data_IF_568116874877
#
_entry.id   IF_568116874877
#
_cell.length_a   1.000
_cell.length_b   1.000
_cell.length_c   1.000
_cell.angle_alpha   90.00
_cell.angle_beta   90.00
_cell.angle_gamma   90.00
#
_symmetry.space_group_name_H-M   'P 1'
#
loop_
_entity.id
_entity.type
_entity.pdbx_description
1 polymer ?
#
# COMPACT_ATOMS: atom_id res chain seq x y z
N UNK A 1 21.82 20.45 6.02
CA UNK A 1 23.25 20.24 6.50
C UNK A 1 22.96 18.45 7.31
N UNK A 2 23.41 17.51 6.45
CA UNK A 2 23.31 15.79 7.37
C UNK A 2 23.52 16.05 8.71
N UNK A 3 22.75 15.95 9.76
CA UNK A 3 23.43 15.59 10.92
C UNK A 3 23.30 14.54 11.38
N UNK A 4 24.73 14.11 11.92
CA UNK A 4 24.89 12.23 12.48
C UNK A 4 25.65 12.64 13.83
N UNK A 5 24.84 12.21 14.37
CA UNK A 5 25.12 11.60 15.82
C UNK A 5 26.06 10.57 16.25
N UNK A 6 27.53 11.17 16.97
CA UNK A 6 28.15 10.31 17.50
C UNK A 6 28.05 9.83 18.85
N UNK A 7 28.15 8.71 18.87
CA UNK A 7 27.85 8.14 20.77
C UNK A 7 29.03 7.33 20.83
N UNK A 8 30.11 7.48 21.82
CA UNK A 8 31.48 7.32 21.70
C UNK A 8 31.92 7.84 22.88
N UNK A 9 32.25 7.36 24.12
CA UNK A 9 32.64 7.01 25.05
C UNK A 9 34.63 7.75 25.03
N UNK A 10 35.09 7.19 24.26
CA UNK A 10 36.60 7.58 23.75
C UNK A 10 36.28 8.80 23.26
N UNK A 11 37.15 10.07 24.03
CA UNK A 11 37.12 11.28 23.64
C UNK A 11 37.84 11.18 22.07
N UNK A 12 38.75 10.85 22.10
CA UNK A 12 40.18 10.71 20.56
C UNK A 12 39.15 10.01 19.40
N UNK A 13 38.30 8.77 19.78
CA UNK A 13 37.63 8.43 18.80
C UNK A 13 36.74 9.27 18.22
N UNK A 14 35.81 9.71 19.24
CA UNK A 14 34.95 10.59 18.66
C UNK A 14 35.27 12.29 18.09
N UNK A 15 35.79 12.51 18.36
CA UNK A 15 36.92 13.81 17.67
C UNK A 15 37.18 13.55 16.67
N UNK A 16 37.98 12.58 16.60
CA UNK A 16 37.87 11.93 15.11
C UNK A 16 37.59 11.78 13.92
N UNK A 17 36.57 11.38 14.86
CA UNK A 17 34.92 11.29 13.83
C UNK A 17 33.97 12.39 13.10
N UNK A 18 34.30 13.09 14.33
CA UNK A 18 33.56 14.53 14.44
C UNK A 18 34.90 15.04 13.21
N UNK A 19 35.29 15.31 13.42
CA UNK A 19 36.62 16.33 12.13
C UNK A 19 36.38 15.87 11.07
N UNK A 20 36.13 14.11 10.76
CA UNK A 20 35.81 13.67 9.57
C UNK A 20 34.65 13.88 8.97
N UNK A 21 33.28 13.99 9.89
CA UNK A 21 32.64 13.95 9.31
C UNK A 21 32.69 15.81 8.79
N UNK A 22 32.48 16.72 9.52
CA UNK A 22 33.00 18.14 9.24
C UNK A 22 33.64 17.99 7.76
N UNK A 23 34.56 17.54 7.77
CA UNK A 23 35.69 17.45 6.26
C UNK A 23 34.50 16.83 5.17
N UNK A 24 33.62 15.86 5.81
CA UNK A 24 33.02 15.79 4.43
C UNK A 24 31.34 16.11 4.40
N UNK A 25 31.39 17.87 5.22
CA UNK A 25 30.33 18.41 4.63
C UNK A 25 29.20 17.87 5.67
N UNK A 26 29.29 16.90 6.44
CA UNK A 26 27.91 16.60 7.71
C UNK A 26 28.27 17.79 8.63
N UNK A 27 27.31 17.79 9.42
CA UNK A 27 27.10 18.15 11.09
C UNK A 27 27.24 16.78 11.97
N UNK A 28 28.46 17.17 12.24
CA UNK A 28 28.40 15.93 13.60
C UNK A 28 28.09 16.13 14.76
N UNK A 29 27.76 15.73 15.70
CA UNK A 29 27.28 16.09 17.07
C UNK A 29 27.68 15.02 18.24
N UNK A 30 28.24 14.83 19.01
CA UNK A 30 29.38 13.94 19.93
C UNK A 30 28.57 13.50 21.01
N UNK A 31 28.54 12.79 21.69
CA UNK A 31 28.27 12.19 22.73
C UNK A 31 29.25 11.21 23.77
N UNK A 32 29.06 11.62 25.23
CA UNK A 32 30.48 11.19 25.59
C UNK A 32 29.87 9.94 26.08
N UNK A 33 28.36 9.05 26.29
CA UNK A 33 28.16 7.84 27.26
C UNK A 33 26.70 7.84 26.23
N UNK A 34 25.89 6.59 26.49
CA UNK A 34 24.83 6.29 26.12
C UNK A 34 23.75 6.70 26.59
N UNK A 35 23.86 7.42 27.53
CA UNK A 35 22.47 8.04 28.46
C UNK A 35 22.52 9.53 27.58
N UNK A 36 23.84 10.10 27.44
CA UNK A 36 23.85 11.05 27.05
C UNK A 36 23.26 11.02 24.96
N UNK A 37 23.56 10.04 24.45
CA UNK A 37 23.04 9.91 23.35
C UNK A 37 21.54 10.01 23.10
N UNK A 38 21.29 9.13 24.25
CA UNK A 38 19.39 8.68 23.68
C UNK A 38 18.85 10.39 24.01
N UNK A 39 19.65 11.00 25.31
CA UNK A 39 18.90 12.12 25.20
C UNK A 39 18.94 13.14 23.84
N UNK A 40 20.11 13.22 23.22
CA UNK A 40 20.36 14.08 22.24
C UNK A 40 19.42 13.36 21.01
N UNK A 41 19.62 12.42 20.40
CA UNK A 41 19.16 11.73 19.84
C UNK A 41 17.34 12.04 19.46
N UNK A 42 16.67 12.35 20.75
CA UNK A 42 15.24 12.82 20.91
C UNK A 42 15.61 14.29 20.91
N UNK A 43 16.00 14.95 21.32
CA UNK A 43 16.15 16.14 21.34
C UNK A 43 16.51 17.16 19.94
N UNK A 44 17.03 15.95 19.08
CA UNK A 44 17.77 16.87 18.23
C UNK A 44 17.46 16.31 16.43
N UNK A 45 16.99 15.22 16.73
CA UNK A 45 16.57 14.45 15.41
C UNK A 45 17.16 13.76 14.93
N UNK A 46 18.73 13.45 14.88
CA UNK A 46 19.76 12.92 13.69
C UNK A 46 19.07 12.38 12.37
N UNK A 47 19.98 12.59 11.50
CA UNK A 47 19.99 11.74 10.26
C UNK A 47 20.18 10.41 10.36
N UNK A 48 21.25 10.25 10.93
CA UNK A 48 22.13 8.91 11.51
C UNK A 48 22.53 8.84 12.91
N UNK A 49 22.66 8.06 13.27
CA UNK A 49 23.43 7.74 14.27
C UNK A 49 24.53 6.63 14.48
N UNK A 50 25.28 6.93 14.68
CA UNK A 50 26.80 6.17 15.11
C UNK A 50 26.76 5.82 16.29
N UNK A 51 27.09 4.94 17.23
CA UNK A 51 27.05 4.19 18.17
C UNK A 51 28.19 3.19 18.98
N UNK A 52 29.09 3.36 19.47
CA UNK A 52 30.42 1.99 19.95
C UNK A 52 29.18 1.22 20.65
N UNK A 53 29.22 0.51 20.77
CA UNK A 53 28.57 -1.03 21.45
C UNK A 53 28.92 -0.92 22.47
N UNK A 54 30.25 -0.95 22.77
CA UNK A 54 30.72 -1.02 24.62
C UNK A 54 31.11 0.14 25.06
N UNK A 55 30.35 0.89 26.16
CA UNK A 55 29.91 1.79 26.84
C UNK A 55 29.47 1.76 28.18
N UNK A 56 30.25 2.55 29.30
CA UNK A 56 29.80 2.64 30.36
C UNK A 56 28.47 2.67 30.44
N UNK A 57 27.87 2.23 31.78
CA UNK A 57 26.27 2.50 32.47
C UNK A 57 25.15 2.22 31.03
N UNK A 58 25.49 2.64 29.59
CA UNK A 58 24.64 2.04 29.16
C UNK A 58 24.96 1.67 27.16
N UNK A 59 25.40 0.47 27.10
CA UNK A 59 26.13 -0.03 26.01
C UNK A 59 25.05 0.16 24.76
N UNK A 60 25.62 -0.28 23.68
CA UNK A 60 24.47 0.44 22.46
C UNK A 60 24.04 -0.24 22.37
N UNK A 61 23.66 -1.41 22.55
CA UNK A 61 22.09 -2.09 22.69
C UNK A 61 21.10 -1.74 23.65
N UNK A 62 21.41 -1.02 24.58
CA UNK A 62 20.71 -0.27 25.52
C UNK A 62 20.52 0.83 24.71
N UNK A 63 20.78 1.37 24.36
CA UNK A 63 21.19 2.68 23.28
C UNK A 63 19.57 2.42 22.13
N UNK A 64 19.93 1.70 21.30
CA UNK A 64 19.28 1.32 20.36
C UNK A 64 17.72 0.66 20.68
N UNK A 65 17.63 -0.24 21.75
CA UNK A 65 16.69 -0.69 22.37
C UNK A 65 15.21 0.63 22.94
N UNK A 66 16.03 1.55 23.20
CA UNK A 66 15.81 2.80 24.36
C UNK A 66 15.61 3.78 22.55
N UNK A 67 15.72 3.62 21.93
CA UNK A 67 15.69 5.09 20.48
C UNK A 67 14.54 4.06 19.72
N UNK A 68 14.09 2.47 19.14
CA UNK A 68 13.09 1.58 18.67
C UNK A 68 11.84 1.83 19.65
N UNK A 69 11.94 2.26 20.89
CA UNK A 69 10.98 2.31 21.60
C UNK A 69 10.06 3.73 21.26
N UNK A 70 10.83 4.39 21.06
CA UNK A 70 10.24 6.05 21.28
C UNK A 70 9.75 5.98 19.65
N UNK A 71 8.65 6.81 19.22
CA UNK A 71 8.12 6.99 18.20
C UNK A 71 9.29 8.13 17.18
N UNK A 72 9.82 8.98 17.59
CA UNK A 72 10.66 10.13 16.77
C UNK A 72 11.56 9.71 16.11
N UNK A 73 12.28 8.74 16.97
CA UNK A 73 13.83 8.08 16.94
C UNK A 73 13.23 6.49 16.08
N UNK A 74 12.70 6.02 16.07
CA UNK A 74 12.42 4.75 16.09
C UNK A 74 12.90 4.29 14.69
N UNK A 75 12.83 4.94 13.34
CA UNK A 75 13.50 4.80 12.60
C UNK A 75 14.61 5.69 11.94
N UNK A 76 14.95 6.33 12.33
CA UNK A 76 16.32 7.12 12.22
C UNK A 76 18.09 5.60 12.02
N UNK A 77 18.57 5.71 10.96
CA UNK A 77 19.60 4.34 10.50
C UNK A 77 20.73 4.57 11.61
N UNK A 78 20.44 3.81 12.23
CA UNK A 78 21.69 3.04 13.64
C UNK A 78 22.90 1.95 13.27
N UNK A 79 23.57 2.34 13.30
CA UNK A 79 25.20 1.57 12.71
C UNK A 79 26.01 1.41 14.52
N UNK A 80 26.77 0.43 14.64
CA UNK A 80 27.28 -0.11 15.04
C UNK A 80 28.94 0.33 15.14
N UNK A 81 29.78 0.89 15.85
CA UNK A 81 31.29 0.81 15.97
C UNK A 81 31.42 -0.20 16.90
N UNK A 82 31.93 -1.30 16.69
CA UNK A 82 32.55 -2.85 17.20
C UNK A 82 34.04 -2.75 16.97
N UNK A 83 34.70 -3.30 18.55
CA UNK A 83 35.82 -3.81 18.49
C UNK A 83 36.07 -5.17 18.04
N UNK A 84 35.16 -6.46 18.00
CA UNK A 84 35.17 -7.01 17.66
C UNK A 84 33.78 -8.06 17.19
N UNK A 85 34.26 -8.32 16.08
CA UNK A 85 32.82 -8.93 15.21
C UNK A 85 32.51 -10.36 15.70
N UNK A 86 31.97 -10.48 16.60
CA UNK A 86 31.53 -11.69 17.67
C UNK A 86 30.09 -12.32 17.08
N UNK A 87 29.74 -13.08 16.08
CA UNK A 87 29.07 -13.30 15.31
C UNK A 87 27.90 -13.26 16.08
N UNK A 88 27.70 -13.61 17.67
CA UNK A 88 26.62 -13.43 18.42
C UNK A 88 26.12 -11.80 18.94
N UNK A 89 26.89 -11.18 18.69
CA UNK A 89 26.50 -9.77 19.35
C UNK A 89 26.00 -8.84 17.85
N UNK A 90 26.71 -8.70 16.88
CA UNK A 90 26.35 -8.57 15.78
C UNK A 90 24.76 -9.29 14.94
N UNK A 91 24.59 -10.42 15.06
CA UNK A 91 22.96 -10.69 15.65
C UNK A 91 21.76 -10.55 16.06
N UNK A 92 22.59 -9.93 17.47
CA UNK A 92 21.19 -9.37 18.39
C UNK A 92 21.01 -8.13 18.38
N UNK A 93 22.35 -7.37 17.62
CA UNK A 93 22.06 -5.97 17.02
C UNK A 93 20.76 -6.24 15.84
N UNK A 94 21.52 -7.17 14.80
CA UNK A 94 20.49 -6.95 13.54
C UNK A 94 19.03 -7.63 14.26
N UNK A 95 18.84 -8.15 15.00
CA UNK A 95 17.95 -8.50 15.73
C UNK A 95 16.95 -7.49 16.49
N UNK A 96 17.94 -6.63 16.96
CA UNK A 96 17.35 -5.61 17.73
C UNK A 96 17.02 -3.68 16.86
N UNK A 97 17.04 -4.49 15.20
CA UNK A 97 17.14 -3.46 14.23
C UNK A 97 17.88 -2.27 14.14
N UNK A 98 19.12 -2.91 14.23
CA UNK A 98 20.26 -2.26 13.96
C UNK A 98 20.67 -1.93 12.56
N UNK A 99 20.74 -0.92 11.98
CA UNK A 99 20.91 -0.87 10.22
C UNK A 99 21.93 -1.73 9.59
N UNK A 100 23.26 -1.37 10.53
CA UNK A 100 24.63 -1.66 9.74
C UNK A 100 25.88 -1.91 11.16
N UNK A 101 26.59 -2.44 10.95
CA UNK A 101 27.85 -2.36 12.08
C UNK A 101 29.24 -2.08 11.17
N UNK A 102 30.11 -1.58 11.90
CA UNK A 102 31.76 -1.19 11.46
C UNK A 102 32.73 -1.78 12.51
N UNK A 103 33.44 -2.14 12.14
CA UNK A 103 34.39 -3.71 13.05
C UNK A 103 35.60 -2.24 13.35
N UNK A 104 36.33 -1.83 14.48
CA UNK A 104 37.53 -0.77 14.68
C UNK A 104 38.55 -1.81 14.57
N UNK A 105 39.98 -1.60 14.78
CA UNK A 105 39.76 0.19 13.41
C UNK A 105 38.95 -0.14 12.14
N UNK A 106 38.38 1.28 11.40
CA UNK A 106 38.09 1.21 10.30
C UNK A 106 38.55 2.22 9.66
N UNK A 107 38.91 2.41 8.05
CA UNK A 107 39.11 3.22 7.72
C UNK A 107 38.27 4.55 7.67
N UNK A 108 38.43 5.65 7.31
CA UNK A 108 37.76 7.16 6.91
C UNK A 108 36.59 6.49 5.93
N UNK A 109 37.15 5.44 4.53
CA UNK A 109 36.38 5.49 3.45
C UNK A 109 35.68 4.29 3.79
N UNK A 110 35.87 3.27 4.77
CA UNK A 110 34.54 2.53 5.02
C UNK A 110 33.72 2.93 6.19
N UNK A 111 34.33 3.65 6.45
CA UNK A 111 32.83 4.58 7.91
C UNK A 111 32.11 5.49 6.95
N UNK A 112 32.52 6.57 5.69
CA UNK A 112 32.27 7.06 5.01
C UNK A 112 31.13 6.75 3.98
N UNK A 113 31.70 5.59 3.52
CA UNK A 113 30.61 4.62 2.67
C UNK A 113 29.51 3.88 3.45
N UNK A 114 29.72 3.52 4.25
CA UNK A 114 28.50 2.61 5.36
C UNK A 114 27.62 3.82 5.71
N UNK A 115 28.11 5.37 6.30
CA UNK A 115 27.16 6.40 6.54
C UNK A 115 26.30 6.59 4.76
N UNK A 116 26.81 6.74 4.06
CA UNK A 116 26.41 7.42 2.72
C UNK A 116 25.49 6.25 2.20
N UNK A 117 25.70 4.99 1.90
CA UNK A 117 24.78 4.04 1.76
C UNK A 117 23.68 3.91 2.95
N UNK A 118 23.67 3.98 4.11
CA UNK A 118 22.29 3.98 5.14
C UNK A 118 21.43 5.35 4.76
N UNK A 119 22.25 6.60 4.39
CA UNK A 119 21.51 7.65 4.62
C UNK A 119 20.76 7.67 3.25
N UNK A 120 21.19 6.98 1.84
CA UNK A 120 20.96 7.21 0.57
C UNK A 120 19.84 5.97 0.90
N UNK A 121 19.57 4.73 1.24
CA UNK A 121 18.43 3.76 1.59
C UNK A 121 17.60 4.45 2.42
N UNK A 122 17.67 5.25 3.52
CA UNK A 122 16.65 5.82 4.15
C UNK A 122 15.89 7.39 3.29
N UNK A 123 16.58 7.92 2.85
CA UNK A 123 16.27 8.96 2.13
C UNK A 123 15.34 8.17 0.89
N UNK A 124 15.64 7.25 0.20
CA UNK A 124 14.68 6.57 -0.70
C UNK A 124 13.19 6.18 -0.22
N UNK A 125 13.39 5.72 0.86
CA UNK A 125 12.17 4.80 1.35
C UNK A 125 11.23 6.20 2.10
N UNK A 126 11.63 7.30 2.57
CA UNK A 126 11.10 8.18 2.81
C UNK A 126 10.78 9.54 1.82
N UNK A 127 11.42 9.47 0.59
CA UNK A 127 10.86 9.62 -0.52
C UNK A 127 9.58 9.12 -1.04
N UNK A 128 9.75 7.89 -1.28
CA UNK A 128 8.61 6.84 -1.57
C UNK A 128 7.58 7.17 -0.58
N UNK A 129 7.56 7.16 0.33
CA UNK A 129 6.59 6.86 1.23
C UNK A 129 5.56 8.87 1.36
N UNK A 130 6.30 9.77 1.09
CA UNK A 130 6.40 10.76 1.19
C UNK A 130 5.79 11.39 -0.69
N UNK A 131 6.47 10.40 -1.47
CA UNK A 131 5.47 10.74 -2.68
C UNK A 131 4.15 10.20 -2.68
N UNK A 132 3.74 8.75 -2.22
CA UNK A 132 2.64 7.73 -1.91
C UNK A 132 1.72 9.01 -1.43
N UNK A 133 2.28 9.91 0.07
CA UNK A 133 1.06 10.95 0.64
C UNK A 133 1.18 12.04 -0.01
N UNK A 134 1.62 12.52 -1.17
CA UNK A 134 1.34 13.65 -1.79
C UNK A 134 0.65 13.38 -3.40
N UNK A 135 0.92 11.73 -3.23
CA UNK A 135 0.05 11.06 -4.62
C UNK A 135 -1.39 11.08 -3.86
N UNK A 136 -1.60 10.85 -2.44
CA UNK A 136 -2.99 10.47 -1.88
C UNK A 136 -3.52 12.08 -1.55
N UNK A 137 -3.03 12.83 -1.31
CA UNK A 137 -3.38 14.17 -1.24
C UNK A 137 -3.42 14.76 -2.57
N UNK A 138 -3.26 14.83 -3.30
CA UNK A 138 -3.40 15.39 -4.28
C UNK A 138 -4.64 14.77 -5.62
N UNK A 139 -4.96 13.20 -5.32
CA UNK A 139 -5.87 12.38 -5.84
C UNK A 139 -7.53 12.97 -4.57
N UNK A 140 -7.48 12.89 -3.63
CA UNK A 140 -8.41 13.33 -2.65
C UNK A 140 -8.60 15.01 -3.10
N UNK A 141 -7.65 15.95 -3.40
CA UNK A 141 -8.06 16.81 -3.60
C UNK A 141 -8.65 17.20 -5.19
N UNK A 142 -8.20 16.47 -6.12
CA UNK A 142 -8.48 16.84 -7.37
C UNK A 142 -9.53 15.79 -8.03
N UNK A 143 -10.16 14.41 -7.87
CA UNK A 143 -10.74 13.76 -8.58
C UNK A 143 -12.39 13.44 -7.58
N UNK A 144 -11.95 13.09 -6.37
CA UNK A 144 -12.71 12.68 -5.03
C UNK A 144 -14.06 13.42 -5.41
N UNK A 145 -13.90 15.28 -4.97
CA UNK A 145 -15.04 15.96 -5.05
C UNK A 145 -16.13 15.93 -6.44
N UNK A 146 -15.14 15.72 -7.21
CA UNK A 146 -15.78 15.59 -8.79
C UNK A 146 -16.97 14.33 -8.47
N UNK A 147 -16.20 12.70 -7.86
CA UNK A 147 -17.05 11.92 -8.09
C UNK A 147 -17.73 11.46 -6.87
N UNK A 148 -17.83 12.38 -5.95
CA UNK A 148 -18.90 12.37 -5.03
C UNK A 148 -20.14 12.91 -5.19
N UNK A 149 -19.49 14.59 -5.94
CA UNK A 149 -20.96 15.16 -6.45
C UNK A 149 -22.13 14.95 -7.23
N UNK A 150 -21.51 13.69 -8.08
CA UNK A 150 -22.61 13.40 -9.19
C UNK A 150 -23.83 12.69 -8.67
N UNK A 151 -23.34 11.30 -7.83
CA UNK A 151 -24.47 11.15 -6.96
C UNK A 151 -25.17 12.01 -5.46
N UNK A 152 -24.51 12.77 -5.47
CA UNK A 152 -25.27 13.73 -4.31
C UNK A 152 -25.73 14.47 -4.77
N UNK A 153 -25.67 15.11 -6.23
CA UNK A 153 -26.38 16.24 -6.92
C UNK A 153 -27.76 15.35 -7.25
N UNK A 154 -27.32 13.60 -7.61
CA UNK A 154 -29.19 13.18 -7.73
C UNK A 154 -29.55 13.08 -7.14
N UNK A 155 -28.81 12.72 -5.31
CA UNK A 155 -29.96 12.68 -3.94
C UNK A 155 -30.68 13.63 -3.99
N UNK A 156 -29.88 15.01 -3.98
CA UNK A 156 -30.22 16.55 -3.52
C UNK A 156 -31.52 16.49 -4.69
N UNK A 157 -31.07 16.18 -5.76
CA UNK A 157 -32.24 16.78 -6.96
C UNK A 157 -33.66 16.14 -6.96
N UNK A 158 -33.43 14.48 -6.68
CA UNK A 158 -34.60 13.97 -6.67
C UNK A 158 -35.35 14.26 -5.49
N UNK A 159 -35.02 14.52 -4.58
CA UNK A 159 -34.76 14.40 -3.03
C UNK A 159 -35.87 15.96 -2.98
N UNK A 160 -35.24 17.17 -3.21
CA UNK A 160 -35.90 18.36 -3.73
C UNK A 160 -37.55 18.10 -4.54
N UNK A 161 -37.09 18.05 -5.73
CA UNK A 161 -38.49 17.45 -6.70
C UNK A 161 -39.54 16.79 -5.78
N UNK A 162 -39.13 15.44 -5.09
CA UNK A 162 -40.56 15.42 -4.06
C UNK A 162 -40.99 15.73 -3.52
N UNK A 163 -39.93 16.34 -2.18
CA UNK A 163 -40.30 17.69 -1.60
C UNK A 163 -41.49 18.53 -2.24
N UNK A 164 -40.71 19.06 -3.29
CA UNK A 164 -41.56 20.67 -3.61
C UNK A 164 -42.91 20.16 -4.50
N UNK A 165 -43.07 19.44 -5.30
CA UNK A 165 -44.00 18.96 -6.05
C UNK A 165 -44.68 17.10 -5.80
N UNK A 166 -44.12 16.59 -4.78
CA UNK A 166 -44.95 15.27 -4.21
C UNK A 166 -46.33 15.41 -4.65
N UNK A 167 -47.28 16.30 -4.75
CA UNK A 167 -49.13 16.03 -5.21
C UNK A 167 -49.23 16.28 -6.91
N UNK A 168 -47.88 16.28 -7.25
CA UNK A 168 -48.00 16.00 -8.63
C UNK A 168 -47.67 14.79 -9.49
N UNK A 169 -46.71 14.35 -8.86
CA UNK A 169 -46.71 12.91 -9.01
C UNK A 169 -47.48 11.82 -8.56
N UNK A 170 -47.40 10.72 -9.99
CA UNK A 170 -47.81 9.73 -9.90
C UNK A 170 -47.65 8.42 -9.04
N UNK A 171 -47.76 7.28 -8.17
CA UNK A 171 -46.86 6.28 -7.45
C UNK A 171 -45.76 5.72 -8.07
N UNK A 172 -45.57 5.69 -9.65
CA UNK A 172 -44.91 4.94 -10.08
C UNK A 172 -43.86 6.26 -10.28
N UNK A 173 -43.98 7.72 -10.78
CA UNK A 173 -42.74 8.43 -10.67
C UNK A 173 -42.01 8.64 -9.16
N UNK A 174 -42.66 8.58 -8.30
CA UNK A 174 -42.18 8.46 -6.80
C UNK A 174 -41.52 6.92 -6.96
N UNK A 175 -42.06 6.02 -7.02
CA UNK A 175 -41.21 4.73 -7.03
C UNK A 175 -39.88 4.91 -7.78
N UNK A 176 -39.96 5.23 -9.16
CA UNK A 176 -38.66 5.64 -9.63
C UNK A 176 -38.13 6.45 -9.28
N UNK A 177 -38.36 7.92 -8.87
CA UNK A 177 -37.38 8.32 -8.19
C UNK A 177 -36.86 8.19 -6.60
N UNK A 178 -37.38 7.35 -6.01
CA UNK A 178 -36.92 6.85 -4.45
C UNK A 178 -35.67 5.95 -5.22
N UNK A 179 -35.81 4.89 -6.19
CA UNK A 179 -34.82 4.16 -6.81
C UNK A 179 -33.92 4.53 -7.50
N UNK A 180 -33.96 5.69 -8.00
CA UNK A 180 -32.93 6.79 -8.59
C UNK A 180 -31.86 6.93 -7.14
N UNK A 181 -32.47 8.09 -5.98
CA UNK A 181 -32.04 8.35 -4.37
C UNK A 181 -31.34 6.90 -4.27
N UNK A 182 -31.72 5.67 -4.37
CA UNK A 182 -31.12 4.69 -3.66
C UNK A 182 -29.80 3.79 -4.31
N UNK A 183 -29.87 3.77 -5.50
CA UNK A 183 -29.00 3.99 -6.78
C UNK A 183 -27.60 4.86 -6.18
N UNK A 184 -27.97 6.21 -6.46
CA UNK A 184 -27.11 7.25 -6.02
C UNK A 184 -26.33 6.98 -4.43
N UNK A 185 -27.26 6.86 -3.59
CA UNK A 185 -26.91 6.52 -2.49
C UNK A 185 -25.89 5.30 -2.18
N UNK A 186 -25.94 4.05 -2.74
CA UNK A 186 -25.02 2.83 -2.85
C UNK A 186 -23.83 3.15 -3.67
N UNK A 187 -23.87 3.71 -4.66
CA UNK A 187 -23.15 4.82 -5.39
C UNK A 187 -21.99 5.16 -4.48
N UNK A 188 -22.24 6.34 -3.84
CA UNK A 188 -21.42 7.32 -3.22
C UNK A 188 -20.98 6.14 -1.88
N UNK A 189 -21.95 5.51 -1.16
CA UNK A 189 -20.94 4.78 -0.38
C UNK A 189 -20.23 4.00 -0.41
N UNK A 190 -20.25 2.76 -1.78
CA UNK A 190 -19.38 2.12 -2.34
C UNK A 190 -18.10 3.13 -2.58
N UNK A 191 -17.99 4.32 -3.22
CA UNK A 191 -16.86 4.82 -3.14
C UNK A 191 -16.08 5.51 -1.94
N UNK A 192 -16.97 6.08 -1.44
CA UNK A 192 -16.23 6.18 -0.04
C UNK A 192 -15.62 5.03 0.35
N UNK A 193 -15.97 3.67 0.65
CA UNK A 193 -15.57 2.84 0.86
C UNK A 193 -14.51 2.26 0.03
N UNK A 194 -14.80 2.35 -1.38
CA UNK A 194 -12.97 1.85 -2.13
C UNK A 194 -12.08 2.97 -1.50
N UNK A 195 -12.62 4.42 -1.56
CA UNK A 195 -11.51 5.25 -0.60
C UNK A 195 -10.43 4.86 0.17
N UNK A 196 -11.10 4.79 1.36
CA UNK A 196 -11.07 4.59 2.80
C UNK A 196 -10.22 3.11 2.67
N UNK A 197 -10.48 2.09 1.98
CA UNK A 197 -10.33 0.93 1.75
C UNK A 197 -8.30 1.01 1.05
N UNK A 198 -8.64 2.11 0.27
CA UNK A 198 -7.32 2.50 -0.92
C UNK A 198 -6.35 3.25 -0.05
N UNK A 199 -6.86 3.63 0.76
CA UNK A 199 -5.58 4.90 1.95
C UNK A 199 -5.30 3.89 2.72
N UNK A 200 -5.89 2.90 3.43
CA UNK A 200 -6.03 1.85 4.34
C UNK A 200 -4.76 1.14 3.61
N UNK A 201 -4.52 0.54 1.90
CA UNK A 201 -3.56 -0.13 1.41
C UNK A 201 -2.20 0.34 1.50
N UNK A 202 -2.25 1.99 1.44
CA UNK A 202 -1.24 2.92 0.92
C UNK A 202 -0.67 3.09 2.30
N UNK A 203 -0.98 3.58 3.64
CA UNK A 203 -0.59 3.51 4.71
C UNK A 203 0.53 1.76 5.00
N UNK A 204 -0.18 0.76 4.67
CA UNK A 204 0.26 -0.40 4.87
C UNK A 204 1.15 -0.70 3.94
N UNK A 205 1.11 -0.57 2.66
CA UNK A 205 2.51 -0.37 2.25
C UNK A 205 3.35 0.15 2.71
N UNK A 206 3.57 1.65 3.25
CA UNK A 206 4.83 1.97 3.76
C UNK A 206 5.58 1.33 5.32
N UNK A 207 4.51 0.30 6.41
CA UNK A 207 4.34 -0.37 7.31
C UNK A 207 4.91 -1.59 6.93
N UNK A 208 6.06 -2.18 7.50
CA UNK A 208 6.77 -3.67 7.45
C UNK A 208 5.90 -4.46 8.25
N UNK A 209 4.73 -3.78 9.22
CA UNK A 209 4.67 -4.82 10.12
C UNK A 209 2.99 -5.35 9.61
N UNK A 210 2.70 -3.80 9.26
CA UNK A 210 1.03 -4.23 8.89
C UNK A 210 1.42 -5.35 7.53
N UNK A 211 2.58 -5.04 6.90
CA UNK A 211 2.40 -5.81 5.30
C UNK A 211 2.68 -7.39 5.92
N UNK A 212 3.41 -7.46 7.02
CA UNK A 212 3.53 -8.91 7.37
C UNK A 212 2.05 -9.40 7.68
N UNK A 213 1.34 -8.85 8.75
CA UNK A 213 0.52 -8.90 9.58
C UNK A 213 -0.40 -9.90 8.23
N UNK A 214 -0.37 -8.59 7.13
CA UNK A 214 -1.57 -8.82 6.01
C UNK A 214 -1.18 -10.21 4.74
N UNK A 215 0.22 -10.23 5.49
CA UNK A 215 0.54 -11.94 4.09
C UNK A 215 0.39 -13.12 5.15
N UNK A 216 0.38 -13.03 6.50
CA UNK A 216 -0.17 -14.22 7.61
C UNK A 216 -1.33 -14.23 7.40
N UNK A 217 -2.70 -14.06 6.60
CA UNK A 217 -3.71 -14.47 6.61
C UNK A 217 -3.51 -15.30 5.71
N UNK A 218 -4.27 -16.77 5.85
CA UNK A 218 -4.60 -17.77 5.10
C UNK A 218 -6.32 -18.28 5.07
N UNK A 219 -7.14 -18.23 3.90
CA UNK A 219 -8.31 -18.81 3.72
C UNK A 219 -8.44 -19.80 2.72
N UNK A 220 -8.80 -20.81 3.77
CA UNK A 220 -9.60 -21.94 2.94
C UNK A 220 -11.25 -21.82 2.32
N UNK A 221 -11.50 -22.29 1.29
CA UNK A 221 -12.94 -22.78 1.75
C UNK A 221 -13.26 -21.83 0.34
N UNK A 222 -11.89 -21.48 -0.58
CA UNK A 222 -12.40 -20.18 -1.52
C UNK A 222 -13.64 -20.08 -2.05
N UNK A 223 -13.86 -21.48 -2.66
CA UNK A 223 -14.69 -21.64 -3.66
C UNK A 223 -16.09 -21.24 -3.46
N UNK A 224 -16.58 -21.39 -1.69
CA UNK A 224 -18.04 -20.86 -1.43
C UNK A 224 -18.00 -19.67 -1.17
N UNK A 225 -16.84 -18.81 -1.06
CA UNK A 225 -16.94 -17.42 -0.97
C UNK A 225 -17.02 -17.02 -2.32
N UNK A 226 -16.32 -16.99 -3.33
CA UNK A 226 -16.11 -16.69 -4.72
C UNK A 226 -17.44 -16.92 -5.22
N UNK A 227 -18.44 -18.19 -4.97
CA UNK A 227 -19.73 -18.73 -5.28
C UNK A 227 -20.46 -17.36 -4.72
N UNK A 228 -20.54 -17.63 -3.58
CA UNK A 228 -21.61 -16.32 -2.91
C UNK A 228 -21.16 -15.31 -3.25
N UNK A 229 -20.40 -14.76 -3.62
CA UNK A 229 -19.87 -13.47 -3.82
C UNK A 229 -20.44 -12.64 -5.44
N UNK A 230 -19.95 -14.04 -5.92
CA UNK A 230 -20.64 -14.01 -7.57
C UNK A 230 -21.84 -13.84 -7.98
N UNK A 231 -22.43 -14.82 -7.66
CA UNK A 231 -24.04 -14.60 -7.41
C UNK A 231 -24.89 -13.33 -7.04
N UNK A 232 -24.19 -12.95 -5.61
CA UNK A 232 -24.65 -11.59 -5.36
C UNK A 232 -24.63 -10.39 -6.44
N UNK A 233 -23.37 -10.44 -7.16
CA UNK A 233 -22.93 -9.14 -8.12
C UNK A 233 -24.14 -9.45 -9.29
N UNK A 234 -24.07 -10.82 -9.82
CA UNK A 234 -25.11 -11.24 -10.87
C UNK A 234 -26.23 -10.32 -11.10
N UNK A 235 -26.73 -10.56 -9.19
CA UNK A 235 -28.21 -10.87 -9.03
C UNK A 235 -28.20 -8.81 -9.03
N UNK A 236 -27.44 -8.13 -8.48
CA UNK A 236 -27.38 -6.69 -8.59
C UNK A 236 -27.64 -5.92 -9.35
N UNK A 237 -27.23 -6.47 -10.68
CA UNK A 237 -27.02 -6.36 -12.09
C UNK A 237 -28.43 -7.12 -13.22
N UNK A 238 -28.49 -8.03 -12.47
CA UNK A 238 -29.73 -8.82 -13.29
C UNK A 238 -29.19 -9.29 -14.29
N UNK A 239 -28.05 -9.84 -13.93
CA UNK A 239 -26.95 -10.84 -15.18
C UNK A 239 -27.08 -11.90 -14.76
N UNK A 240 -27.67 -12.87 -13.58
CA UNK A 240 -27.54 -14.27 -12.78
C UNK A 240 -27.43 -15.11 -14.09
N UNK A 241 -27.95 -15.29 -15.65
CA UNK A 241 -27.69 -16.35 -16.66
C UNK A 241 -26.37 -16.19 -17.46
N UNK A 242 -25.74 -14.59 -17.25
CA UNK A 242 -24.70 -14.75 -18.05
C UNK A 242 -23.76 -15.02 -17.49
N UNK A 243 -23.56 -14.82 -15.97
CA UNK A 243 -22.62 -15.52 -15.05
C UNK A 243 -22.26 -17.09 -14.86
N UNK A 244 -20.71 -17.38 -15.58
CA UNK A 244 -20.58 -18.55 -15.66
C UNK A 244 -19.14 -19.03 -14.80
N UNK A 245 -19.53 -19.74 -13.79
CA UNK A 245 -18.44 -20.22 -12.50
C UNK A 245 -17.80 -21.79 -13.11
N UNK A 246 -16.33 -22.02 -13.13
CA UNK A 246 -15.37 -22.72 -13.16
C UNK A 246 -14.40 -22.53 -12.14
N UNK A 247 -15.05 -23.12 -10.90
CA UNK A 247 -13.96 -22.96 -9.95
C UNK A 247 -13.24 -24.20 -9.16
N UNK A 248 -12.14 -23.82 -8.94
CA UNK A 248 -11.73 -25.04 -8.22
C UNK A 248 -11.27 -24.60 -6.86
N UNK A 249 -11.74 -25.56 -5.68
CA UNK A 249 -11.42 -25.22 -4.07
C UNK A 249 -10.09 -25.42 -3.87
N UNK A 250 -9.21 -24.68 -2.77
CA UNK A 250 -8.00 -24.35 -2.68
C UNK A 250 -7.68 -23.21 -1.52
N UNK A 251 -6.64 -22.77 -0.60
CA UNK A 251 -6.50 -22.07 0.05
C UNK A 251 -5.85 -21.14 -0.83
N UNK A 252 -5.30 -19.86 -0.38
CA UNK A 252 -4.62 -18.50 -0.53
C UNK A 252 -4.66 -17.88 0.63
N UNK A 253 -3.15 -17.15 0.18
CA UNK A 253 -2.45 -16.33 1.41
C UNK A 253 -3.23 -14.89 1.70
N UNK A 254 -4.32 -14.67 1.78
CA UNK A 254 -5.06 -13.38 2.12
C UNK A 254 -6.29 -13.78 2.70
N UNK A 255 -6.94 -12.65 3.54
CA UNK A 255 -8.03 -13.29 3.82
C UNK A 255 -9.42 -13.01 3.19
N UNK A 256 -10.50 -13.59 3.70
CA UNK A 256 -12.16 -13.65 3.21
C UNK A 256 -12.19 -12.07 2.46
N UNK A 257 -12.09 -10.92 3.73
CA UNK A 257 -13.25 -9.82 2.82
C UNK A 257 -12.07 -9.18 1.73
N UNK A 258 -10.61 -9.40 1.44
CA UNK A 258 -9.96 -8.82 0.67
C UNK A 258 -9.97 -9.59 -0.51
N UNK A 259 -10.11 -10.70 -0.84
CA UNK A 259 -10.62 -11.87 -1.49
C UNK A 259 -12.20 -11.74 -2.11
N UNK A 260 -13.24 -11.16 -0.86
CA UNK A 260 -14.17 -11.20 -1.72
C UNK A 260 -14.70 -9.60 -2.39
N UNK A 261 -13.82 -8.69 -1.95
CA UNK A 261 -13.51 -7.50 -3.00
C UNK A 261 -12.58 -7.46 -4.03
N UNK A 262 -11.74 -8.29 -3.84
CA UNK A 262 -11.35 -8.63 -5.40
C UNK A 262 -12.40 -9.26 -6.52
N UNK A 263 -13.10 -10.23 -6.11
CA UNK A 263 -13.94 -10.76 -6.73
C UNK A 263 -14.50 -9.61 -7.28
N UNK A 264 -15.74 -8.70 -6.31
CA UNK A 264 -16.50 -7.64 -6.03
C UNK A 264 -16.13 -6.70 -7.38
N UNK A 265 -15.09 -6.44 -7.14
CA UNK A 265 -14.46 -5.21 -8.33
C UNK A 265 -14.19 -6.11 -9.51
N UNK A 266 -13.71 -7.23 -10.10
CA UNK A 266 -13.47 -7.63 -11.33
C UNK A 266 -15.01 -7.79 -11.62
N UNK A 267 -15.59 -8.48 -10.97
CA UNK A 267 -17.18 -8.96 -11.43
C UNK A 267 -18.18 -7.83 -11.98
N UNK A 268 -17.78 -6.68 -10.91
CA UNK A 268 -19.08 -5.30 -11.72
C UNK A 268 -18.03 -4.67 -12.67
N UNK A 269 -16.78 -4.60 -13.01
CA UNK A 269 -15.99 -4.36 -14.28
C UNK A 269 -16.42 -4.48 -15.07
N UNK A 270 -16.47 -6.29 -15.00
CA UNK A 270 -17.01 -7.36 -16.21
C UNK A 270 -18.32 -6.75 -16.59
N UNK A 271 -19.29 -6.99 -15.90
CA UNK A 271 -20.49 -6.43 -15.72
C UNK A 271 -20.85 -5.17 -16.87
N UNK A 272 -20.44 -4.35 -16.42
CA UNK A 272 -20.50 -2.96 -16.77
C UNK A 272 -20.02 -2.94 -17.88
N UNK A 273 -18.48 -3.29 -18.33
CA UNK A 273 -18.41 -3.03 -20.02
C UNK A 273 -18.78 -3.95 -20.75
N UNK A 274 -19.63 -5.17 -20.65
CA UNK A 274 -19.87 -5.97 -21.50
C UNK A 274 -21.63 -5.60 -21.69
N UNK A 275 -21.85 -6.02 -23.14
CA UNK A 275 -23.39 -5.83 -23.02
C UNK A 275 -24.52 -7.28 -22.16
N UNK A 276 -25.45 -6.75 -21.77
CA UNK A 276 -26.11 -7.70 -21.14
C UNK A 276 -26.77 -9.45 -22.33
N UNK A 277 -26.75 -10.70 -21.95
CA UNK A 277 -27.05 -11.48 -22.19
C UNK A 277 -25.72 -11.96 -23.21
N UNK A 278 -24.51 -11.49 -22.79
CA UNK A 278 -22.72 -11.95 -23.18
C UNK A 278 -22.43 -12.73 -21.91
N UNK A 279 -21.83 -13.61 -22.05
CA UNK A 279 -21.35 -14.49 -21.21
C UNK A 279 -20.00 -13.77 -20.15
N UNK A 280 -20.14 -13.92 -18.70
CA UNK A 280 -19.19 -13.38 -17.97
C UNK A 280 -18.78 -15.09 -17.24
N UNK A 281 -17.19 -15.06 -17.63
CA UNK A 281 -16.38 -16.37 -17.11
C UNK A 281 -15.99 -15.98 -16.01
N UNK A 282 -16.09 -16.17 -14.52
CA UNK A 282 -15.05 -16.50 -13.42
C UNK A 282 -14.56 -17.86 -13.15
N UNK A 283 -13.25 -17.89 -13.04
CA UNK A 283 -13.04 -19.05 -12.93
C UNK A 283 -11.05 -19.26 -12.16
N UNK A 284 -11.29 -20.35 -11.55
CA UNK A 284 -10.12 -19.95 -10.30
C UNK A 284 -9.66 -21.90 -11.16
N UNK A 285 -7.89 -21.60 -10.92
CA UNK A 285 -6.81 -22.82 -10.64
C UNK A 285 -5.44 -22.58 -9.58
N UNK A 286 -5.50 -23.64 -9.44
CA UNK A 286 -3.73 -23.89 -8.96
C UNK A 286 -2.97 -24.16 -9.63
N UNK A 287 -1.97 -23.81 -9.69
CA UNK A 287 -0.33 -23.69 -10.44
C UNK A 287 0.44 -23.89 -9.74
N UNK A 288 1.52 -24.32 -9.29
CA UNK A 288 2.86 -24.57 -8.63
C UNK A 288 3.12 -23.21 -7.55
N UNK A 289 1.77 -23.83 -6.69
CA UNK A 289 1.56 -23.02 -5.24
C UNK A 289 0.94 -21.75 -5.30
N UNK A 290 0.53 -21.17 -6.94
CA UNK A 290 -0.11 -20.14 -6.73
C UNK A 290 -1.26 -20.48 -7.34
N UNK A 291 -2.25 -19.75 -6.33
CA UNK A 291 -3.70 -19.27 -6.81
C UNK A 291 -4.30 -18.35 -7.93
N UNK A 292 -4.75 -18.62 -9.24
CA UNK A 292 -5.11 -17.80 -10.01
C UNK A 292 -6.49 -17.36 -9.90
N UNK A 293 -7.06 -16.78 -9.90
CA UNK A 293 -8.31 -16.17 -10.25
C UNK A 293 -8.47 -15.32 -11.58
N UNK A 294 -9.13 -15.23 -12.71
CA UNK A 294 -9.38 -15.10 -13.47
C UNK A 294 -10.81 -14.71 -14.36
N UNK A 295 -11.25 -13.29 -14.44
CA UNK A 295 -12.40 -12.75 -14.91
C UNK A 295 -12.18 -12.36 -16.09
N UNK A 296 -13.31 -13.03 -17.63
CA UNK A 296 -13.29 -12.77 -18.81
C UNK A 296 -14.75 -12.44 -19.25
N UNK A 297 -14.71 -11.27 -19.85
CA UNK A 297 -15.95 -10.73 -20.42
C UNK A 297 -16.17 -10.64 -21.69
N UNK A 298 -17.23 -10.57 -22.74
CA UNK A 298 -17.23 -10.33 -23.74
C UNK A 298 -17.83 -8.60 -24.43
N UNK A 299 -16.79 -7.84 -23.46
CA UNK A 299 -17.14 -6.40 -23.86
C UNK A 299 -16.27 -5.86 -24.57
N UNK A 300 -16.59 -4.61 -24.52
CA UNK A 300 -16.03 -3.35 -25.42
C UNK A 300 -14.08 -3.76 -26.04
N UNK A 301 -13.77 -4.34 -24.68
CA UNK A 301 -12.51 -4.87 -24.62
C UNK A 301 -11.29 -3.27 -24.55
N UNK A 302 -10.54 -3.19 -24.37
CA UNK A 302 -8.97 -2.27 -24.55
C UNK A 302 -8.28 -2.27 -25.63
N UNK A 303 -7.34 -1.07 -25.94
CA UNK A 303 -6.45 -1.10 -26.81
C UNK A 303 -5.20 -1.58 -26.83
N UNK A 304 -4.15 -1.64 -26.94
CA UNK A 304 -2.77 -1.71 -25.83
C UNK A 304 -2.20 -0.50 -25.48
N UNK A 305 -2.30 0.84 -25.71
CA UNK A 305 -1.34 1.90 -25.33
C UNK A 305 -2.71 2.30 -24.31
N UNK A 306 -4.03 2.10 -24.13
CA UNK A 306 -4.93 1.82 -22.75
C UNK A 306 -4.38 0.70 -21.65
N UNK A 307 -4.30 -0.81 -22.21
CA UNK A 307 -3.60 -1.27 -20.99
C UNK A 307 -2.23 -0.46 -20.39
N UNK A 308 -1.48 -0.28 -21.58
CA UNK A 308 0.32 0.23 -21.09
C UNK A 308 -0.31 1.25 -20.64
N UNK A 309 -1.27 2.06 -20.78
CA UNK A 309 -1.62 3.55 -19.97
C UNK A 309 -1.90 3.13 -18.63
N UNK A 310 -2.97 1.83 -18.46
CA UNK A 310 -3.24 1.20 -17.14
C UNK A 310 -1.75 0.84 -16.37
N UNK A 311 -1.08 -0.14 -16.72
CA UNK A 311 0.15 -0.68 -16.65
C UNK A 311 1.00 0.63 -15.97
N UNK A 312 1.55 1.26 -16.82
CA UNK A 312 2.48 2.79 -17.20
C UNK A 312 1.83 3.56 -15.92
N UNK A 313 0.50 4.21 -15.64
CA UNK A 313 0.50 4.25 -14.24
C UNK A 313 0.53 3.57 -12.96
N UNK A 314 1.05 2.45 -12.92
CA UNK A 314 1.99 2.28 -11.49
C UNK A 314 2.88 3.66 -11.03
N UNK A 315 3.33 4.68 -11.45
CA UNK A 315 4.26 5.37 -11.67
C UNK A 315 3.38 7.07 -11.84
N UNK A 316 2.46 7.27 -12.39
CA UNK A 316 2.07 8.60 -13.00
C UNK A 316 0.76 8.34 -13.40
N UNK A 317 -0.42 9.44 -12.64
CA UNK A 317 -1.55 10.07 -13.27
C UNK A 317 -3.05 9.35 -13.02
N UNK A 318 -4.01 9.67 -12.27
CA UNK A 318 -5.18 9.06 -12.32
C UNK A 318 -6.18 9.87 -13.05
N UNK A 319 -5.65 10.73 -13.76
CA UNK A 319 -6.85 11.35 -14.72
C UNK A 319 -7.31 10.59 -15.72
N UNK A 320 -6.65 9.60 -16.21
CA UNK A 320 -6.94 8.84 -16.78
C UNK A 320 -7.87 7.31 -16.43
N UNK A 321 -7.80 6.97 -15.42
CA UNK A 321 -8.99 6.46 -15.32
C UNK A 321 -10.50 6.90 -15.09
N UNK A 322 -10.15 7.73 -15.04
CA UNK A 322 -11.82 8.85 -14.87
C UNK A 322 -12.29 9.18 -16.88
N UNK A 323 -11.20 9.05 -17.61
CA UNK A 323 -11.76 9.31 -19.02
C UNK A 323 -11.73 8.04 -19.20
N UNK A 324 -10.91 6.74 -19.19
CA UNK A 324 -11.15 5.14 -19.16
C UNK A 324 -12.65 4.37 -18.50
N UNK A 325 -13.04 5.33 -17.70
CA UNK A 325 -14.28 4.91 -16.57
C UNK A 325 -13.60 4.02 -15.68
N UNK A 326 -12.67 3.22 -15.90
CA UNK A 326 -12.64 2.11 -14.74
C UNK A 326 -12.08 2.48 -13.20
N UNK A 327 -12.54 3.50 -12.79
CA UNK A 327 -12.65 4.16 -11.53
C UNK A 327 -11.44 3.09 -10.71
N UNK A 328 -11.88 3.50 -9.06
CA UNK A 328 -10.99 3.37 -8.29
C UNK A 328 -10.08 1.28 -8.10
N UNK A 329 -11.69 0.98 -8.49
CA UNK A 329 -12.12 -0.54 -8.54
C UNK A 329 -10.44 -1.47 -8.72
N UNK A 330 -10.23 -1.45 -10.04
CA UNK A 330 -8.80 -1.88 -10.24
C UNK A 330 -7.71 -1.33 -9.47
N UNK A 331 -7.80 -0.39 -9.56
CA UNK A 331 -6.60 -0.21 -8.57
C UNK A 331 -7.05 -0.70 -7.16
N UNK A 332 -7.42 -0.62 -6.31
CA UNK A 332 -7.98 -1.47 -5.32
C UNK A 332 -7.54 -2.79 -5.78
N UNK A 333 -8.25 -4.12 -6.59
CA UNK A 333 -7.48 -5.12 -6.98
C UNK A 333 -6.24 -5.12 -7.07
N UNK A 334 -5.36 -4.36 -7.83
CA UNK A 334 -3.91 -4.47 -8.06
C UNK A 334 -2.95 -4.53 -6.69
N UNK A 335 -3.24 -3.14 -6.19
CA UNK A 335 -2.62 -3.25 -4.77
C UNK A 335 -2.91 -3.79 -3.46
N UNK A 336 -4.51 -4.80 -3.52
CA UNK A 336 -4.04 -5.96 -2.34
C UNK A 336 -3.38 -7.06 -3.32
N UNK A 337 -3.18 -7.17 -4.58
CA UNK A 337 -2.54 -8.40 -5.08
C UNK A 337 -0.41 -8.36 -5.02
N UNK A 338 -0.58 -6.87 -5.08
CA UNK A 338 0.79 -6.74 -4.87
C UNK A 338 1.32 -6.94 -3.55
N UNK A 339 0.43 -6.38 -2.88
CA UNK A 339 0.91 -5.94 -1.37
C UNK A 339 0.50 -7.85 -0.64
N UNK A 340 -0.15 -8.61 -1.51
CA UNK A 340 0.07 -10.37 -0.93
C UNK A 340 1.37 -11.06 -1.81
N UNK A 341 2.25 -10.14 -2.17
CA UNK A 341 2.90 -10.59 -3.46
C UNK A 341 2.69 -11.44 -4.76
N UNK A 342 1.44 -11.25 -4.76
CA UNK A 342 0.64 -12.03 -6.23
C UNK A 342 1.22 -10.85 -7.57
N UNK A 343 0.60 -11.53 -8.08
CA UNK A 343 0.71 -10.22 -9.76
C UNK A 343 -0.73 -10.51 -10.81
N UNK A 344 -0.95 -9.04 -10.82
CA UNK A 344 -2.05 -8.68 -11.77
C UNK A 344 -2.09 -8.62 -12.72
N UNK A 345 -2.53 -8.86 -13.93
CA UNK A 345 -2.40 -8.60 -15.36
C UNK A 345 -3.84 -8.84 -16.63
N UNK A 346 -3.78 -7.93 -17.25
CA UNK A 346 -4.98 -7.55 -18.31
C UNK A 346 -4.41 -7.94 -19.17
N UNK A 347 -5.61 -8.81 -20.26
CA UNK A 347 -5.13 -9.16 -21.37
C UNK A 347 -6.82 -8.52 -22.06
N UNK A 348 -6.39 -7.71 -23.15
CA UNK A 348 -7.85 -7.32 -23.61
C UNK A 348 -7.93 -6.82 -25.15
N UNK A 349 -8.89 -7.78 -25.85
CA UNK A 349 -8.80 -7.58 -27.46
C UNK A 349 -9.95 -6.20 -27.40
N UNK A 350 -9.27 -5.26 -28.46
CA UNK A 350 -10.98 -4.10 -28.89
C UNK A 350 -11.90 -4.80 -28.92
N UNK A 351 -13.37 -4.68 -28.92
CA UNK A 351 -14.33 -4.81 -29.14
C UNK A 351 -14.56 -6.85 -29.23
N UNK A 352 -14.21 -7.18 -28.84
CA UNK A 352 -13.73 -8.87 -28.32
C UNK A 352 -14.10 -9.16 -27.16
N UNK A 353 -12.76 -9.06 -26.31
CA UNK A 353 -12.65 -9.79 -25.17
C UNK A 353 -11.87 -8.97 -24.28
N UNK A 354 -12.04 -9.30 -22.47
CA UNK A 354 -10.94 -8.41 -21.74
C UNK A 354 -10.76 -9.89 -20.52
N UNK A 355 -10.04 -10.06 -20.72
CA UNK A 355 -9.23 -11.19 -19.23
C UNK A 355 -8.65 -10.64 -18.28
N UNK A 356 -9.03 -10.26 -17.10
CA UNK A 356 -8.50 -9.63 -16.30
C UNK A 356 -8.03 -11.64 -14.86
N UNK A 357 -6.74 -11.25 -14.30
CA UNK A 357 -5.66 -12.06 -14.06
C UNK A 357 -4.91 -11.48 -12.87
N UNK A 358 -5.34 -12.62 -11.57
CA UNK A 358 -5.14 -12.08 -10.19
C UNK A 358 -4.15 -13.50 -10.34
N UNK A 359 -3.03 -13.46 -9.69
CA UNK A 359 -2.07 -14.74 -9.21
C UNK A 359 -2.02 -13.92 -7.54
N UNK A 360 -1.67 -15.29 -6.68
CA UNK A 360 -1.49 -15.20 -5.64
C UNK A 360 -1.24 -16.25 -4.75
N UNK A 361 -0.25 -16.44 -3.79
CA UNK A 361 0.67 -17.16 -3.29
C UNK A 361 -0.29 -18.19 -2.41
N UNK A 362 -0.19 -20.05 -2.51
CA UNK A 362 -1.30 -20.10 -1.70
C UNK A 362 -0.64 -20.62 -0.39
#
# INVERSE_FOLDING_TARGET
>A
MTKILVIEDEESIRENILELLEAENFQGIGATNGKIGIKMAIDQIPDLILCDMMMPEVDGHGVLKALRSEPLTATIPFIFLTAKADKSDIRTGMELGADDYITKPCTPQELLKAITIRLEKHKAISRKSQKTLDELRTNISMSLPHELRTPLNAILGFSELMLSEYKVFEEPDILEMLGQINTSGHRLYRLIQNFLLYAELEIAATNPELLKEMRNSEFSCIKSLITQKAQQQAKLVNRTDDLQLNLHDSSVAIDSVKLAKIVEELLDNAFKFSLEGTPVLLSTLVEDQTFILSVKDRGRGMTADQIVQLEAYRQFDRKIYQQAGLGLGLAIVQRLVELHGGEFKIESLPQQETIVCVSLPV
#
